data_IF_326532670087
#
_entry.id   IF_326532670087
#
_cell.length_a   1.000
_cell.length_b   1.000
_cell.length_c   1.000
_cell.angle_alpha   90.00
_cell.angle_beta   90.00
_cell.angle_gamma   90.00
#
_symmetry.space_group_name_H-M   'P 1'
#
loop_
_entity.id
_entity.type
_entity.pdbx_description
1 polymer ?
#
# COMPACT_ATOMS: atom_id res chain seq x y z
N UNK A 1 11.50 -21.71 4.22
CA UNK A 1 10.08 -20.88 4.72
C UNK A 1 9.40 -21.77 3.23
N UNK A 2 8.09 -21.86 3.85
CA UNK A 2 7.38 -22.83 2.49
C UNK A 2 6.78 -21.61 1.89
N UNK A 3 6.82 -22.07 0.47
CA UNK A 3 6.30 -20.82 -0.46
C UNK A 3 5.01 -20.59 -0.13
N UNK A 4 3.93 -21.62 0.35
CA UNK A 4 2.56 -21.14 0.67
C UNK A 4 2.58 -20.06 1.78
N UNK A 5 3.55 -19.92 2.64
CA UNK A 5 3.11 -18.97 3.65
C UNK A 5 3.83 -17.60 3.44
N UNK A 6 3.88 -17.77 1.81
CA UNK A 6 4.60 -16.56 1.62
C UNK A 6 3.32 -15.77 0.73
N UNK A 7 2.83 -16.88 -0.41
CA UNK A 7 1.20 -16.51 -0.79
C UNK A 7 0.38 -15.95 -0.09
N UNK A 8 -0.04 -16.40 0.94
CA UNK A 8 -0.49 -15.97 1.80
C UNK A 8 -0.47 -14.59 2.80
N UNK A 9 0.80 -14.41 2.62
CA UNK A 9 1.42 -13.01 3.64
C UNK A 9 0.97 -11.87 2.37
N UNK A 10 1.24 -12.05 0.91
CA UNK A 10 1.16 -11.32 -0.36
C UNK A 10 -0.43 -11.29 -0.70
N UNK A 11 -1.31 -12.55 0.02
CA UNK A 11 -3.05 -12.23 -0.28
C UNK A 11 -3.40 -11.52 1.15
N UNK A 12 -2.69 -11.24 2.16
CA UNK A 12 -3.18 -10.51 3.33
C UNK A 12 -2.30 -9.18 2.51
N UNK A 13 -1.25 -9.58 2.01
CA UNK A 13 -1.13 -7.71 1.66
C UNK A 13 -2.02 -6.98 0.98
N UNK A 14 -2.63 -7.83 -0.26
CA UNK A 14 -3.55 -6.99 -1.05
C UNK A 14 -4.92 -7.10 -0.86
N UNK A 15 -5.64 -7.62 0.48
CA UNK A 15 -6.56 -7.63 1.04
C UNK A 15 -6.21 -6.57 2.45
N UNK A 16 -5.18 -5.78 2.82
CA UNK A 16 -5.23 -4.96 3.51
C UNK A 16 -4.92 -3.55 2.58
N UNK A 17 -3.83 -3.62 1.33
CA UNK A 17 -3.77 -2.65 0.39
C UNK A 17 -5.59 -2.09 -0.28
N UNK A 18 -6.33 -2.91 0.02
CA UNK A 18 -7.69 -2.63 -0.69
C UNK A 18 -8.50 -2.00 0.41
N UNK A 19 -8.34 -2.70 1.23
CA UNK A 19 -8.79 -1.77 3.26
C UNK A 19 -8.23 -0.35 3.06
N UNK A 20 -7.59 0.15 2.94
CA UNK A 20 -6.45 1.49 2.65
C UNK A 20 -7.18 2.17 1.95
N UNK A 21 -7.39 1.36 0.54
CA UNK A 21 -8.38 1.86 -0.39
C UNK A 21 -9.66 2.37 -0.31
N UNK A 22 -10.41 1.94 0.36
CA UNK A 22 -11.65 1.65 0.75
C UNK A 22 -11.83 3.38 2.01
N UNK A 23 -10.76 3.22 2.33
CA UNK A 23 -10.70 4.09 3.85
C UNK A 23 -10.30 5.20 3.08
N UNK A 24 -9.30 5.72 1.99
CA UNK A 24 -9.12 6.67 1.16
C UNK A 24 -10.42 6.97 0.69
N UNK A 25 -11.45 6.31 -0.11
CA UNK A 25 -12.62 6.12 -0.89
C UNK A 25 -13.59 7.87 0.68
N UNK A 26 -13.61 6.85 1.48
CA UNK A 26 -14.48 7.39 2.65
C UNK A 26 -13.92 8.89 3.58
N UNK A 27 -12.23 9.03 2.67
CA UNK A 27 -11.87 10.16 3.69
C UNK A 27 -12.60 10.91 2.43
N UNK A 28 -12.50 10.66 0.93
CA UNK A 28 -12.33 11.86 -0.19
C UNK A 28 -14.01 12.62 -0.24
N UNK A 29 -15.00 10.99 0.42
CA UNK A 29 -16.44 11.62 0.30
C UNK A 29 -16.63 12.38 1.23
N UNK A 30 -16.21 12.35 2.66
CA UNK A 30 -16.94 12.95 3.49
C UNK A 30 -15.79 14.21 3.99
N UNK A 31 -14.99 14.26 3.70
CA UNK A 31 -14.05 15.34 3.74
C UNK A 31 -13.43 16.22 2.31
N UNK A 32 -13.38 17.59 2.67
CA UNK A 32 -13.11 19.02 1.50
C UNK A 32 -11.27 18.36 1.43
N UNK A 33 -10.69 18.23 0.17
CA UNK A 33 -9.31 17.63 -0.10
C UNK A 33 -8.72 18.95 0.92
N UNK A 34 -8.92 19.73 1.09
CA UNK A 34 -8.82 21.22 1.14
C UNK A 34 -8.44 21.11 2.83
N UNK A 35 -9.18 20.53 3.61
CA UNK A 35 -9.19 20.03 5.14
C UNK A 35 -8.12 19.58 5.98
N UNK A 36 -7.68 20.50 7.03
CA UNK A 36 -6.25 19.93 7.81
C UNK A 36 -6.71 17.98 7.76
N UNK A 37 -7.97 17.63 8.37
CA UNK A 37 -8.08 15.84 8.96
C UNK A 37 -8.17 15.05 7.84
N UNK A 38 -8.25 15.66 6.29
CA UNK A 38 -8.03 14.95 4.88
C UNK A 38 -6.83 14.82 4.73
N UNK A 39 -6.10 15.85 4.53
CA UNK A 39 -4.54 15.58 4.72
C UNK A 39 -3.82 14.71 5.84
N UNK A 40 -4.49 14.82 7.06
CA UNK A 40 -3.80 14.21 8.08
C UNK A 40 -4.06 12.28 8.08
N UNK A 41 -5.38 11.99 7.35
CA UNK A 41 -6.33 11.25 7.27
C UNK A 41 -5.29 10.21 6.05
N UNK A 42 -5.04 11.16 5.08
CA UNK A 42 -4.05 10.77 3.91
C UNK A 42 -3.01 10.35 4.28
N UNK A 43 -2.23 11.01 4.94
CA UNK A 43 -0.94 10.56 5.46
C UNK A 43 -0.80 9.60 6.55
N UNK A 44 -2.03 9.35 7.40
CA UNK A 44 -1.80 8.42 7.96
C UNK A 44 -1.82 6.74 7.41
N UNK A 45 -2.91 6.95 6.25
CA UNK A 45 -3.04 5.97 5.04
C UNK A 45 -2.06 5.75 4.51
N UNK A 46 -0.62 6.64 4.14
CA UNK A 46 0.18 6.07 3.85
C UNK A 46 1.24 5.81 4.64
N UNK A 47 1.54 6.03 5.71
CA UNK A 47 2.09 5.65 6.95
C UNK A 47 2.36 4.50 7.14
N UNK A 48 0.60 3.73 7.42
CA UNK A 48 0.54 2.50 7.66
C UNK A 48 0.59 1.35 5.94
N UNK A 49 0.48 1.74 5.15
CA UNK A 49 0.91 0.82 3.74
C UNK A 49 2.56 0.91 3.58
N UNK A 50 3.29 2.25 4.05
CA UNK A 50 4.80 1.94 4.01
C UNK A 50 5.04 0.97 4.91
N UNK A 51 4.62 0.98 6.33
CA UNK A 51 4.90 0.17 7.34
C UNK A 51 4.71 -1.41 6.75
N UNK A 52 3.72 -1.47 6.00
CA UNK A 52 3.32 -2.96 5.77
C UNK A 52 4.42 -3.69 5.03
N UNK A 53 4.58 -2.90 3.60
CA UNK A 53 6.04 -3.05 2.68
C UNK A 53 7.37 -3.17 3.51
N UNK A 54 7.59 -2.82 4.54
CA UNK A 54 8.79 -2.66 5.04
C UNK A 54 9.14 -3.78 6.40
N UNK A 55 7.63 -4.19 6.65
CA UNK A 55 7.37 -5.51 7.75
C UNK A 55 7.48 -6.62 6.58
N UNK A 56 7.08 -6.59 5.29
CA UNK A 56 7.30 -7.59 4.22
C UNK A 56 8.49 -7.91 4.09
N UNK A 57 9.37 -6.31 3.70
CA UNK A 57 10.30 -6.79 3.04
C UNK A 57 11.74 -7.57 4.45
N UNK A 58 11.49 -7.01 5.67
CA UNK A 58 12.05 -7.22 6.90
C UNK A 58 12.09 -9.23 6.87
N UNK A 59 10.32 -9.82 6.75
CA UNK A 59 10.21 -11.00 7.03
C UNK A 59 10.47 -11.87 6.09
N UNK A 60 10.37 -11.86 4.45
CA UNK A 60 10.89 -12.38 3.56
C UNK A 60 11.79 -12.62 3.26
N UNK A 61 12.51 -13.84 2.27
CA UNK A 61 13.57 -13.68 1.61
C UNK A 61 13.94 -12.76 0.62
N UNK A 62 14.86 -11.99 0.78
CA UNK A 62 15.23 -10.90 -0.37
C UNK A 62 14.85 -11.01 -1.55
N UNK A 63 15.06 -11.77 -2.34
CA UNK A 63 15.01 -12.12 -3.62
C UNK A 63 13.27 -12.42 -4.72
N UNK A 64 12.62 -13.24 -3.51
CA UNK A 64 10.79 -13.40 -4.01
C UNK A 64 10.31 -12.23 -3.49
N UNK A 65 10.52 -11.65 -2.43
CA UNK A 65 9.79 -10.39 -2.13
C UNK A 65 10.30 -9.59 -3.03
N UNK A 66 11.33 -8.93 -3.36
CA UNK A 66 12.05 -7.53 -4.50
C UNK A 66 10.99 -8.18 -5.65
N UNK A 67 10.90 -8.90 -6.14
CA UNK A 67 10.08 -9.34 -7.40
C UNK A 67 8.49 -9.38 -7.18
N UNK A 68 7.64 -9.26 -6.14
CA UNK A 68 6.26 -9.35 -5.88
C UNK A 68 6.15 -7.83 -5.76
N UNK A 69 6.96 -7.13 -4.70
CA UNK A 69 7.03 -5.66 -4.81
C UNK A 69 7.48 -5.11 -6.49
N UNK A 70 8.21 -5.30 -6.96
CA UNK A 70 8.25 -4.95 -8.09
C UNK A 70 6.76 -4.95 -9.35
N UNK A 71 6.33 -6.02 -9.00
CA UNK A 71 5.12 -5.83 -9.64
C UNK A 71 4.24 -5.03 -9.08
N UNK A 72 3.93 -5.39 -7.92
CA UNK A 72 2.90 -4.14 -7.46
C UNK A 72 3.58 -3.30 -7.63
N UNK A 73 4.45 -2.35 -7.19
CA UNK A 73 5.24 -1.02 -7.94
C UNK A 73 4.97 -0.79 -9.19
N UNK A 74 4.75 -2.27 -9.98
CA UNK A 74 4.78 -1.88 -11.47
C UNK A 74 2.88 -1.64 -12.28
N UNK A 75 2.62 -2.33 -11.07
CA UNK A 75 0.84 -2.38 -11.42
C UNK A 75 0.52 -0.75 -10.87
N UNK A 76 0.84 -0.58 -9.93
CA UNK A 76 0.82 1.02 -9.41
C UNK A 76 0.85 2.01 -10.19
N UNK A 77 2.04 1.96 -10.76
CA UNK A 77 2.48 2.60 -11.91
C UNK A 77 1.47 2.74 -13.30
N UNK A 78 0.96 1.32 -13.94
CA UNK A 78 0.41 0.93 -14.82
C UNK A 78 -0.88 1.40 -14.79
N UNK A 79 -1.76 1.42 -13.63
CA UNK A 79 -2.95 1.15 -13.02
C UNK A 79 -3.64 2.61 -13.93
N UNK A 80 -2.57 3.70 -13.97
CA UNK A 80 -3.58 5.37 -13.38
C UNK A 80 -4.42 5.43 -12.21
N UNK A 81 -4.35 4.31 -11.59
CA UNK A 81 -5.36 4.89 -10.38
C UNK A 81 -4.19 5.29 -9.43
N UNK A 82 -4.16 6.93 -9.72
CA UNK A 82 -3.46 7.40 -8.64
C UNK A 82 -3.72 7.17 -7.35
N UNK A 83 -2.88 6.10 -6.61
CA UNK A 83 -2.60 6.14 -5.27
C UNK A 83 -1.61 7.37 -4.86
N UNK A 84 -2.01 8.30 -4.07
CA UNK A 84 -1.80 9.79 -3.96
C UNK A 84 -0.48 9.85 -3.53
N UNK A 85 0.62 8.86 -3.43
CA UNK A 85 1.62 8.90 -2.94
C UNK A 85 2.69 9.02 -3.94
N UNK A 86 2.77 10.63 -4.52
CA UNK A 86 3.97 10.87 -5.58
C UNK A 86 5.09 10.39 -4.90
N UNK A 87 5.94 9.50 -5.08
CA UNK A 87 7.95 9.41 -4.77
C UNK A 87 8.44 10.70 -4.87
N UNK A 88 8.13 11.30 -3.27
CA UNK A 88 9.31 12.54 -3.70
C UNK A 88 10.46 12.27 -3.89
N UNK A 89 10.84 12.77 -5.00
CA UNK A 89 12.09 12.74 -5.35
C UNK A 89 12.33 11.32 -6.65
#
# INVERSE_FOLDING_TARGET
MNEKHIDEAFENYNNIRECISGLKEILDINLLENNIYHKLGMDNLKALHDNIIELMNYTYSPRKVRIRIREIEYDEKEAKKMFPFKLLT
#
